data_IF_471895181002
#
_entry.id   IF_471895181002
#
_cell.length_a   1.000
_cell.length_b   1.000
_cell.length_c   1.000
_cell.angle_alpha   90.00
_cell.angle_beta   90.00
_cell.angle_gamma   90.00
#
_symmetry.space_group_name_H-M   'P 1'
#
loop_
_entity.id
_entity.type
_entity.pdbx_description
1 polymer ?
#
# COMPACT_ATOMS: atom_id res chain seq x y z
N UNK A 1 2.38 20.88 26.34
CA UNK A 1 2.09 22.15 26.13
C UNK A 1 1.71 22.50 25.12
N UNK A 2 0.53 22.76 24.69
CA UNK A 2 -0.73 22.51 23.11
C UNK A 2 -0.07 24.65 22.94
N UNK A 3 0.67 25.34 22.48
CA UNK A 3 0.76 26.70 21.79
C UNK A 3 -0.26 26.62 20.89
N UNK A 4 -1.18 25.67 20.54
CA UNK A 4 -1.85 26.02 19.21
C UNK A 4 -3.31 26.72 19.21
N UNK A 5 -3.52 27.05 20.87
CA UNK A 5 -4.89 27.91 21.04
C UNK A 5 -4.54 29.37 21.26
N UNK A 6 -3.68 29.81 20.85
CA UNK A 6 -3.40 31.54 21.42
C UNK A 6 -4.00 32.20 20.10
N UNK A 7 -4.20 32.18 18.72
CA UNK A 7 -5.21 33.23 18.09
C UNK A 7 -6.28 32.66 17.43
N UNK A 8 -7.40 33.41 17.81
CA UNK A 8 -8.67 32.78 17.30
C UNK A 8 -8.81 33.08 15.93
N UNK A 9 -8.17 34.13 15.67
CA UNK A 9 -8.05 34.52 13.56
C UNK A 9 -7.54 32.91 12.97
N UNK A 10 -6.55 32.78 13.40
CA UNK A 10 -5.84 31.17 12.76
C UNK A 10 -6.51 30.22 13.05
N UNK A 11 -7.49 29.90 13.99
CA UNK A 11 -8.38 28.92 14.50
C UNK A 11 -9.18 28.76 13.69
N UNK A 12 -10.09 30.40 13.26
CA UNK A 12 -10.96 30.10 12.15
C UNK A 12 -11.22 30.63 10.89
N UNK A 13 -9.19 30.64 10.27
CA UNK A 13 -8.81 30.34 9.46
C UNK A 13 -8.69 29.12 8.25
N UNK A 14 -8.52 28.43 9.66
CA UNK A 14 -7.56 26.95 9.39
C UNK A 14 -9.44 25.96 9.47
N UNK A 15 -10.23 26.61 10.19
CA UNK A 15 -11.43 25.88 10.36
C UNK A 15 -12.13 26.22 8.42
N UNK A 16 -12.31 27.17 7.81
CA UNK A 16 -12.92 27.43 6.46
C UNK A 16 -11.78 26.73 5.48
N UNK A 17 -10.44 27.03 5.77
CA UNK A 17 -9.76 26.23 4.83
C UNK A 17 -9.93 24.97 4.69
N UNK A 18 -10.32 23.73 5.93
CA UNK A 18 -10.71 22.89 6.10
C UNK A 18 -12.20 22.57 4.90
N UNK A 19 -13.10 23.75 5.61
CA UNK A 19 -14.45 23.37 4.70
C UNK A 19 -14.69 23.55 3.21
N UNK A 20 -13.15 24.30 2.59
CA UNK A 20 -13.09 24.68 1.54
C UNK A 20 -13.67 26.16 0.90
N UNK A 21 -13.68 26.72 2.04
CA UNK A 21 -13.92 28.12 1.65
C UNK A 21 -13.04 29.45 1.71
N UNK A 22 -12.14 28.99 1.73
CA UNK A 22 -10.45 29.40 1.56
C UNK A 22 -10.02 28.36 0.56
N UNK A 23 -9.09 29.22 0.12
CA UNK A 23 -7.94 28.22 -0.65
C UNK A 23 -6.50 28.39 0.45
N UNK A 24 -5.97 27.81 0.14
CA UNK A 24 -4.32 27.45 1.09
C UNK A 24 -3.09 28.61 0.50
N UNK A 25 -3.50 29.54 -0.63
CA UNK A 25 -2.79 30.43 -1.25
C UNK A 25 -3.42 31.57 -0.23
N UNK A 26 -4.66 31.76 0.31
CA UNK A 26 -5.38 32.56 1.00
C UNK A 26 -5.26 32.53 2.20
N UNK A 27 -5.30 31.82 2.95
CA UNK A 27 -5.04 30.66 4.35
C UNK A 27 -3.33 31.74 5.02
N UNK A 28 -2.31 31.31 3.29
CA UNK A 28 -0.73 31.85 3.41
C UNK A 28 -0.65 33.20 3.71
N UNK A 29 -0.88 33.71 2.60
CA UNK A 29 -1.57 35.22 2.53
C UNK A 29 -2.18 35.79 3.60
N UNK A 30 -3.20 35.54 4.32
CA UNK A 30 -3.50 36.13 5.55
C UNK A 30 -2.93 36.42 6.73
N UNK A 31 -2.32 34.94 7.04
CA UNK A 31 -1.40 34.96 8.17
C UNK A 31 -0.23 34.96 8.25
N UNK A 32 0.36 35.46 7.29
CA UNK A 32 1.49 36.10 6.59
C UNK A 32 1.51 37.79 7.14
N UNK A 33 0.21 38.36 6.73
CA UNK A 33 -0.47 39.85 6.51
C UNK A 33 -0.31 39.69 8.28
N UNK A 34 -0.66 39.16 9.33
CA UNK A 34 -1.08 39.37 10.69
C UNK A 34 0.54 38.67 11.38
N UNK A 35 1.30 38.78 10.52
CA UNK A 35 2.40 38.54 11.18
C UNK A 35 3.23 37.43 11.21
N UNK A 36 3.15 36.06 10.90
CA UNK A 36 3.36 35.29 10.64
C UNK A 36 4.33 34.43 9.83
N UNK A 37 5.88 34.38 9.75
CA UNK A 37 6.36 33.91 8.89
C UNK A 37 5.99 32.96 7.29
N UNK A 38 6.10 33.66 6.50
CA UNK A 38 5.33 32.43 5.32
C UNK A 38 5.70 30.94 5.46
N UNK A 39 6.84 30.68 5.97
CA UNK A 39 7.16 29.28 6.12
C UNK A 39 6.28 28.20 7.30
N UNK A 40 6.31 29.83 8.41
CA UNK A 40 4.98 29.02 9.50
C UNK A 40 3.19 28.93 9.27
N UNK A 41 3.01 29.93 8.34
CA UNK A 41 2.08 29.70 7.20
C UNK A 41 1.58 28.79 7.02
N UNK A 42 2.65 28.46 5.90
CA UNK A 42 2.66 27.36 5.17
C UNK A 42 2.53 26.35 5.66
N UNK A 43 3.37 26.04 6.51
CA UNK A 43 3.08 24.64 7.76
C UNK A 43 1.87 24.54 8.80
N UNK A 44 1.39 25.63 9.23
CA UNK A 44 -0.03 25.75 9.59
C UNK A 44 -1.56 25.20 8.49
N UNK A 45 -1.30 25.83 7.17
CA UNK A 45 -2.28 25.65 6.21
C UNK A 45 -2.13 23.57 5.75
N UNK A 46 -0.76 23.23 6.17
CA UNK A 46 -0.79 22.40 5.88
C UNK A 46 -1.38 21.02 6.87
N UNK A 47 -1.25 21.71 8.25
CA UNK A 47 -1.91 20.71 9.73
C UNK A 47 -3.34 21.00 9.38
N UNK A 48 -4.16 22.17 9.21
CA UNK A 48 -5.57 22.38 8.92
C UNK A 48 -6.12 21.73 8.08
N UNK A 49 -5.19 21.34 6.71
CA UNK A 49 -5.95 20.27 5.84
C UNK A 49 -5.66 19.07 6.54
N UNK A 50 -4.58 18.66 6.79
CA UNK A 50 -4.25 16.85 7.85
C UNK A 50 -5.06 16.89 8.15
N UNK A 51 -5.47 17.81 9.13
CA UNK A 51 -6.48 17.12 10.27
C UNK A 51 -8.17 17.32 9.66
N UNK A 52 -8.24 17.25 8.81
CA UNK A 52 -9.69 17.44 7.76
C UNK A 52 -10.04 15.84 7.77
N UNK A 53 -11.30 15.70 7.96
CA UNK A 53 -11.40 14.11 8.22
C UNK A 53 -11.76 13.76 6.69
N UNK A 54 -11.08 12.18 6.50
CA UNK A 54 -10.79 12.12 4.88
C UNK A 54 -12.60 11.77 4.60
N UNK A 55 -12.51 12.58 3.01
CA UNK A 55 -13.82 12.25 2.16
C UNK A 55 -13.89 10.98 1.95
N UNK A 56 -14.95 10.18 1.52
CA UNK A 56 -15.31 9.10 0.64
C UNK A 56 -15.53 9.37 -0.34
N UNK A 57 -14.88 8.28 -1.33
CA UNK A 57 -15.08 8.49 -2.98
C UNK A 57 -14.60 9.47 -3.57
N UNK A 58 -14.52 10.36 -5.00
CA UNK A 58 -13.83 10.85 -5.54
C UNK A 58 -13.02 10.49 -6.62
N UNK A 59 -12.02 11.24 -7.69
CA UNK A 59 -11.16 10.62 -8.21
C UNK A 59 -9.76 11.11 -8.04
N UNK A 60 -9.06 10.14 -7.77
CA UNK A 60 -7.36 10.93 -7.51
C UNK A 60 -6.82 10.65 -8.81
N UNK A 61 -6.18 11.46 -9.43
CA UNK A 61 -5.21 11.38 -10.84
C UNK A 61 -3.99 11.75 -10.04
N UNK A 62 -3.39 10.31 -10.64
CA UNK A 62 -1.91 10.50 -10.64
C UNK A 62 -0.46 10.51 -11.04
N UNK A 63 -0.15 11.25 -11.61
CA UNK A 63 0.80 11.74 -12.35
C UNK A 63 2.64 10.72 -12.54
N UNK A 64 2.53 9.54 -12.88
CA UNK A 64 4.07 8.80 -12.35
C UNK A 64 5.14 8.88 -14.18
N UNK A 65 6.13 8.47 -13.52
CA UNK A 65 7.02 8.76 -14.75
C UNK A 65 7.36 7.03 -15.23
N UNK A 66 8.01 7.06 -16.33
CA UNK A 66 8.75 5.40 -16.42
C UNK A 66 7.31 4.72 -17.00
N UNK A 67 6.37 5.31 -17.76
CA UNK A 67 5.36 4.34 -18.83
C UNK A 67 6.06 4.06 -19.85
N UNK A 68 6.02 2.87 -20.21
CA UNK A 68 6.32 2.36 -21.77
C UNK A 68 5.34 2.20 -22.75
N UNK A 69 5.49 2.02 -23.77
CA UNK A 69 4.36 0.96 -24.56
C UNK A 69 4.32 -0.16 -24.66
N UNK A 70 5.32 -0.47 -24.02
CA UNK A 70 6.04 -2.31 -23.65
C UNK A 70 5.54 -2.40 -22.41
N UNK A 71 4.66 -1.59 -21.76
CA UNK A 71 4.20 -1.38 -20.30
C UNK A 71 3.13 -3.01 -20.06
N UNK A 72 3.15 -4.29 -19.61
CA UNK A 72 1.97 -5.08 -19.27
C UNK A 72 1.79 -5.00 -17.91
N UNK A 73 0.62 -6.05 -17.39
CA UNK A 73 0.08 -6.16 -15.94
C UNK A 73 0.34 -7.25 -15.64
N UNK A 74 1.10 -8.21 -16.00
CA UNK A 74 1.98 -9.48 -16.01
C UNK A 74 3.03 -8.85 -14.30
N UNK A 75 2.67 -9.71 -13.20
CA UNK A 75 3.60 -9.12 -11.92
C UNK A 75 4.90 -9.59 -12.51
N UNK A 76 5.20 -11.09 -13.01
CA UNK A 76 6.11 -11.17 -14.06
C UNK A 76 7.16 -10.90 -14.33
N UNK A 77 6.70 -9.36 -15.16
CA UNK A 77 7.49 -8.53 -16.14
C UNK A 77 7.12 -7.21 -15.03
N UNK A 78 7.56 -6.97 -14.17
CA UNK A 78 7.51 -5.37 -13.09
C UNK A 78 8.92 -5.00 -13.92
N UNK A 79 8.97 -4.34 -14.31
CA UNK A 79 10.61 -3.27 -14.58
C UNK A 79 10.67 -2.06 -14.16
N UNK A 80 9.55 -0.93 -14.16
CA UNK A 80 9.69 0.32 -13.81
C UNK A 80 8.61 0.73 -12.67
N UNK A 81 8.80 1.89 -11.73
CA UNK A 81 7.72 2.21 -10.85
C UNK A 81 6.64 2.37 -11.32
N UNK A 82 6.30 2.62 -12.31
CA UNK A 82 5.10 2.79 -12.86
C UNK A 82 3.88 1.58 -12.98
N UNK A 83 4.67 0.91 -13.73
CA UNK A 83 4.10 -0.76 -13.42
C UNK A 83 4.15 -1.65 -11.66
N UNK A 84 5.06 -0.87 -10.99
CA UNK A 84 4.71 -1.51 -9.28
C UNK A 84 3.77 -0.57 -8.92
N UNK A 85 3.24 0.48 -8.88
CA UNK A 85 2.51 1.48 -8.60
C UNK A 85 1.22 0.65 -9.12
N UNK A 86 1.23 0.49 -10.02
CA UNK A 86 0.09 -0.09 -10.49
C UNK A 86 -0.36 -1.04 -9.55
N UNK A 87 0.66 -2.72 -9.87
CA UNK A 87 0.77 -3.55 -9.41
C UNK A 87 0.04 -3.36 -7.71
N UNK A 88 0.43 -2.39 -6.89
CA UNK A 88 -0.05 -1.97 -5.36
C UNK A 88 -1.59 -2.09 -5.53
N UNK A 89 -1.99 -1.08 -6.78
CA UNK A 89 -3.25 -0.31 -6.70
C UNK A 89 -4.46 -1.31 -7.11
N UNK A 90 -4.10 -2.35 -7.45
CA UNK A 90 -5.22 -3.58 -7.69
C UNK A 90 -4.73 -5.27 -7.22
N UNK A 91 -3.63 -4.67 -6.54
CA UNK A 91 -3.58 -6.38 -6.45
C UNK A 91 -3.11 -6.42 -5.20
N UNK A 92 -3.11 -7.40 -4.57
CA UNK A 92 -2.87 -8.35 -2.61
C UNK A 92 -1.34 -8.87 -2.86
N UNK A 93 -0.67 -8.68 -1.89
CA UNK A 93 0.21 -9.53 -1.23
C UNK A 93 -0.09 -10.50 -0.08
N UNK A 94 0.32 -11.61 0.17
CA UNK A 94 0.59 -12.56 1.52
C UNK A 94 0.67 -11.50 2.51
N UNK A 95 1.51 -10.78 2.33
CA UNK A 95 2.04 -10.39 3.16
C UNK A 95 2.85 -8.59 2.80
N UNK A 96 2.76 -7.67 3.44
CA UNK A 96 2.93 -5.99 2.75
C UNK A 96 4.60 -5.84 4.34
N UNK A 97 4.80 -4.38 3.65
CA UNK A 97 5.67 -4.15 4.00
C UNK A 97 5.31 -2.52 4.57
N UNK A 98 5.02 -2.86 5.94
CA UNK A 98 4.59 -1.45 7.22
C UNK A 98 5.44 -0.11 7.27
N UNK A 99 4.89 0.88 7.82
CA UNK A 99 6.20 1.77 8.57
C UNK A 99 7.09 1.17 8.96
N UNK A 100 8.24 1.79 8.98
CA UNK A 100 9.28 1.38 9.52
C UNK A 100 9.59 -0.19 8.93
N UNK A 101 9.90 -0.38 7.99
CA UNK A 101 9.97 -1.86 7.28
C UNK A 101 9.56 -3.29 8.40
N UNK A 102 8.17 -3.01 9.02
CA UNK A 102 7.93 -4.21 9.71
C UNK A 102 6.93 -5.24 8.51
N UNK A 103 7.15 -6.17 8.77
CA UNK A 103 5.83 -7.22 7.59
C UNK A 103 4.73 -7.14 8.70
N UNK A 104 3.80 -7.25 7.61
CA UNK A 104 2.12 -6.45 8.27
C UNK A 104 1.39 -7.72 7.71
N UNK A 105 0.36 -8.20 7.78
CA UNK A 105 -0.67 -9.05 6.94
C UNK A 105 -1.51 -8.26 5.95
N UNK A 106 -1.54 -9.14 5.29
CA UNK A 106 -2.23 -8.61 3.57
C UNK A 106 -3.45 -10.03 3.52
N UNK A 107 -3.34 -10.77 2.50
CA UNK A 107 -3.86 -12.01 2.38
C UNK A 107 -3.59 -13.00 3.33
N UNK A 108 -2.59 -13.25 3.64
CA UNK A 108 -2.08 -13.96 5.38
C UNK A 108 -2.49 -12.86 6.75
N UNK A 109 -2.92 -13.80 7.59
CA UNK A 109 -3.78 -13.09 8.78
C UNK A 109 -2.25 -13.36 9.62
N UNK A 110 -1.84 -14.74 9.14
CA UNK A 110 -0.62 -15.30 10.07
C UNK A 110 0.24 -15.79 9.44
N UNK A 111 1.53 -16.04 9.71
CA UNK A 111 2.42 -17.12 9.17
C UNK A 111 3.32 -17.12 10.54
N UNK A 112 3.79 -18.34 10.26
CA UNK A 112 5.01 -19.54 11.03
C UNK A 112 5.93 -20.28 10.65
N UNK A 113 7.45 -20.81 10.66
CA UNK A 113 8.00 -20.98 10.63
C UNK A 113 8.38 -22.40 11.62
N UNK A 114 8.64 -23.51 10.87
CA UNK A 114 8.99 -24.54 11.86
C UNK A 114 10.91 -24.12 12.12
N UNK A 115 11.62 -24.72 13.08
CA UNK A 115 12.87 -24.54 13.67
C UNK A 115 13.60 -24.71 12.55
N UNK A 116 14.21 -24.29 12.24
CA UNK A 116 15.06 -23.68 11.26
C UNK A 116 14.91 -23.37 9.63
N UNK A 117 13.45 -22.92 9.46
CA UNK A 117 12.77 -22.12 8.85
C UNK A 117 12.89 -22.82 7.30
N UNK A 118 12.89 -24.18 7.24
CA UNK A 118 12.44 -25.09 6.07
C UNK A 118 11.00 -25.17 5.49
N UNK A 119 10.64 -24.60 6.62
CA UNK A 119 9.01 -25.04 6.29
C UNK A 119 8.15 -23.49 7.12
N UNK A 120 7.30 -23.01 6.42
CA UNK A 120 6.31 -21.93 6.42
C UNK A 120 5.29 -22.39 6.46
N UNK A 121 3.81 -21.74 7.67
CA UNK A 121 2.91 -21.85 7.03
C UNK A 121 1.98 -21.19 7.07
N UNK A 122 1.24 -20.77 6.45
CA UNK A 122 0.56 -19.03 6.25
C UNK A 122 -0.89 -19.74 6.45
N UNK A 123 -1.70 -18.69 7.58
CA UNK A 123 -2.95 -19.14 6.99
C UNK A 123 -3.36 -17.54 6.32
N UNK A 124 -4.50 -17.93 5.49
CA UNK A 124 -5.09 -17.13 4.43
C UNK A 124 -6.22 -16.19 5.54
N UNK A 125 -7.13 -14.98 5.05
CA UNK A 125 -7.93 -14.53 5.01
C UNK A 125 -8.92 -15.00 4.69
N UNK A 126 -10.39 -15.49 4.99
CA UNK A 126 -11.42 -16.11 5.07
C UNK A 126 -12.34 -15.28 4.03
N UNK A 127 -13.37 -15.23 3.38
CA UNK A 127 -13.93 -14.21 2.58
C UNK A 127 -13.61 -12.91 1.74
N UNK A 128 -12.29 -13.49 1.60
CA UNK A 128 -11.51 -12.43 0.25
C UNK A 128 -12.21 -12.95 -1.13
N UNK A 129 -12.78 -11.67 -1.89
CA UNK A 129 -13.15 -12.05 -3.07
C UNK A 129 -12.09 -11.43 -4.08
N UNK A 130 -12.24 -11.89 -5.71
CA UNK A 130 -11.69 -11.03 -6.65
C UNK A 130 -12.73 -10.18 -7.26
N UNK A 131 -12.28 -9.21 -7.95
CA UNK A 131 -12.90 -8.41 -8.46
C UNK A 131 -14.69 -8.83 -9.28
N UNK A 132 -14.00 -9.95 -9.73
CA UNK A 132 -15.51 -10.98 -10.84
C UNK A 132 -16.44 -11.40 -9.30
N UNK A 133 -16.18 -11.32 -8.43
CA UNK A 133 -16.62 -11.86 -7.36
C UNK A 133 -16.63 -13.33 -6.91
N UNK A 134 -15.80 -14.12 -7.61
CA UNK A 134 -15.01 -15.09 -7.32
C UNK A 134 -14.76 -15.14 -5.68
N UNK A 135 -14.49 -16.25 -4.98
CA UNK A 135 -13.79 -16.43 -3.84
C UNK A 135 -12.79 -16.85 -4.32
N UNK A 136 -11.47 -16.44 -3.25
CA UNK A 136 -9.91 -16.67 -3.41
C UNK A 136 -10.15 -17.98 -2.76
N UNK A 137 -8.97 -19.30 -3.26
CA UNK A 137 -9.30 -20.02 -2.43
C UNK A 137 -7.25 -20.36 -2.65
N UNK A 138 -7.11 -21.47 -1.50
CA UNK A 138 -5.46 -21.90 -1.72
C UNK A 138 -4.69 -22.03 -2.75
N UNK A 139 -5.58 -22.43 -4.12
CA UNK A 139 -5.43 -22.92 -5.19
C UNK A 139 -4.89 -21.77 -6.23
N UNK A 140 -5.74 -20.62 -5.77
CA UNK A 140 -5.37 -19.35 -6.53
C UNK A 140 -4.60 -18.50 -5.92
N UNK A 141 -3.93 -18.94 -4.88
CA UNK A 141 -2.74 -18.52 -4.00
C UNK A 141 -1.45 -19.33 -5.20
N UNK A 142 -2.00 -20.47 -4.51
CA UNK A 142 -0.41 -21.24 -5.62
C UNK A 142 -0.20 -21.31 -6.62
N UNK A 143 -1.49 -21.20 -7.59
CA UNK A 143 -1.06 -20.48 -8.85
C UNK A 143 -0.33 -19.46 -9.54
N UNK A 144 -0.89 -18.74 -8.72
CA UNK A 144 0.08 -16.91 -8.38
C UNK A 144 1.39 -16.90 -8.38
N UNK A 145 2.00 -18.16 -6.74
CA UNK A 145 3.13 -18.26 -6.65
C UNK A 145 3.93 -18.72 -7.72
N UNK A 146 3.22 -19.91 -8.54
CA UNK A 146 3.89 -20.79 -9.49
C UNK A 146 3.71 -20.11 -11.03
N UNK A 147 3.09 -18.82 -11.18
CA UNK A 147 3.67 -18.13 -12.09
C UNK A 147 5.00 -17.67 -12.19
N UNK A 148 5.51 -17.07 -10.98
CA UNK A 148 6.89 -16.54 -10.55
C UNK A 148 7.58 -17.98 -10.74
N UNK A 149 7.44 -18.83 -10.89
CA UNK A 149 8.51 -19.99 -10.69
C UNK A 149 8.54 -20.91 -12.01
N UNK A 150 9.48 -22.19 -12.15
CA UNK A 150 9.57 -23.50 -12.98
C UNK A 150 10.42 -22.76 -14.10
N UNK A 151 10.48 -23.70 -14.78
CA UNK A 151 11.40 -23.50 -16.17
C UNK A 151 11.14 -22.23 -17.49
N UNK A 152 9.95 -22.26 -17.45
CA UNK A 152 9.48 -21.54 -18.48
C UNK A 152 9.01 -19.80 -17.95
N UNK A 153 9.30 -20.14 -16.95
CA UNK A 153 8.75 -18.20 -15.95
C UNK A 153 9.86 -17.52 -16.40
N UNK A 154 9.62 -16.51 -16.83
CA UNK A 154 10.23 -15.09 -17.20
C UNK A 154 10.49 -14.55 -16.09
N UNK A 155 10.04 -14.43 -14.89
CA UNK A 155 9.78 -13.96 -14.10
C UNK A 155 11.22 -13.28 -13.29
N UNK A 156 11.75 -12.10 -13.10
CA UNK A 156 12.52 -11.78 -12.56
C UNK A 156 13.46 -12.17 -10.87
N UNK A 157 12.26 -12.32 -10.49
CA UNK A 157 11.78 -13.31 -8.88
C UNK A 157 12.39 -14.72 -8.89
N UNK A 158 11.99 -14.90 -10.46
CA UNK A 158 12.21 -16.47 -10.46
C UNK A 158 13.38 -17.55 -9.34
N UNK A 159 14.41 -16.36 -9.28
CA UNK A 159 15.15 -17.06 -8.58
C UNK A 159 15.11 -17.48 -7.13
N UNK A 160 14.22 -16.72 -6.50
CA UNK A 160 13.64 -16.32 -5.17
C UNK A 160 12.86 -17.74 -5.09
N UNK A 161 11.91 -17.35 -6.17
CA UNK A 161 10.35 -18.29 -6.16
C UNK A 161 11.05 -19.26 -5.82
N UNK A 162 12.14 -19.96 -6.71
CA UNK A 162 12.37 -21.42 -7.17
C UNK A 162 13.31 -21.97 -5.40
N UNK A 163 13.38 -21.01 -4.70
CA UNK A 163 14.09 -21.70 -3.15
C UNK A 163 12.86 -22.27 -2.59
N UNK A 164 11.74 -22.22 -3.07
CA UNK A 164 10.62 -22.62 -3.19
C UNK A 164 10.22 -24.03 -3.41
N UNK A 165 10.34 -25.51 -2.53
CA UNK A 165 10.72 -26.59 -3.11
C UNK A 165 9.34 -27.42 -3.35
N UNK A 166 8.10 -26.53 -3.15
CA UNK A 166 7.37 -26.89 -2.71
C UNK A 166 5.98 -26.34 -1.89
N UNK A 167 4.44 -26.59 -2.81
CA UNK A 167 3.61 -25.46 -1.92
C UNK A 167 2.59 -26.15 -1.68
N UNK A 168 1.96 -26.64 -0.93
CA UNK A 168 0.67 -27.54 -0.05
C UNK A 168 -0.40 -27.14 0.50
N UNK A 169 -1.59 -27.52 0.38
CA UNK A 169 -2.58 -26.75 1.38
C UNK A 169 -2.88 -27.72 2.07
N UNK A 170 -2.96 -26.75 3.35
CA UNK A 170 -3.55 -27.46 4.86
C UNK A 170 -5.05 -27.14 5.04
N UNK A 171 -6.16 -27.68 4.55
CA UNK A 171 -7.38 -26.97 4.71
C UNK A 171 -8.06 -26.46 3.65
N UNK A 172 -8.92 -25.80 3.89
CA UNK A 172 -9.53 -24.63 3.12
C UNK A 172 -8.82 -23.41 3.50
N UNK A 173 -7.60 -23.02 4.56
CA UNK A 173 -7.36 -21.32 4.39
C UNK A 173 -5.51 -21.76 4.95
N UNK A 174 -5.16 -22.57 5.21
CA UNK A 174 -3.66 -22.91 5.14
C UNK A 174 -2.64 -22.88 3.56
N UNK A 175 -1.94 -22.86 3.77
CA UNK A 175 -0.92 -23.24 2.67
C UNK A 175 0.65 -23.01 3.56
N UNK A 176 1.20 -24.25 3.11
CA UNK A 176 2.80 -24.73 3.14
C UNK A 176 3.80 -24.51 2.53
N UNK A 177 4.57 -23.48 2.39
CA UNK A 177 5.72 -23.51 1.72
C UNK A 177 6.80 -24.18 2.42
N UNK A 178 7.44 -25.07 1.23
CA UNK A 178 8.65 -25.39 1.91
C UNK A 178 9.88 -25.40 1.14
N UNK A 179 11.05 -25.35 1.76
CA UNK A 179 11.99 -24.13 0.95
C UNK A 179 12.85 -25.53 0.49
N UNK A 180 13.81 -25.35 -0.41
CA UNK A 180 14.99 -26.01 -0.56
C UNK A 180 16.40 -26.37 0.03
N UNK A 181 16.51 -25.58 1.17
CA UNK A 181 17.54 -25.16 1.83
C UNK A 181 16.94 -25.10 3.52
#
# INVERSE_FOLDING_TARGET
MDNNDSNPQLSWMGSRLRAGKITRRDFIGTATSIGLGMAISASLADQALASASPRKGGTLKVAMGHGESGDILDPASLFNGYQWALNYAFRNTLTQIGPGNVVEPGLAISWEAIPGAKQWTFELRQGVEFSNGKSMTTEDVIASINHHRGEDSKSFVKPIANEIASIKTDGKNKIIFELVS
#
